data_IF_438019601580
#
_entry.id   IF_438019601580
#
_cell.length_a   1.000
_cell.length_b   1.000
_cell.length_c   1.000
_cell.angle_alpha   90.00
_cell.angle_beta   90.00
_cell.angle_gamma   90.00
#
_symmetry.space_group_name_H-M   'P 1'
#
loop_
_entity.id
_entity.type
_entity.pdbx_description
1 polymer ?
#
# COMPACT_ATOMS: atom_id res chain seq x y z
N UNK A 1 -16.33 -1.14 14.37
CA UNK A 1 -16.80 -0.52 15.04
C UNK A 1 -16.00 0.56 15.85
N UNK A 2 -15.23 0.46 16.88
CA UNK A 2 -14.98 0.93 17.93
C UNK A 2 -14.25 2.70 17.05
N UNK A 3 -13.69 2.19 16.31
CA UNK A 3 -12.84 2.88 15.18
C UNK A 3 -13.55 4.14 14.73
N UNK A 4 -14.90 4.08 14.59
CA UNK A 4 -15.17 5.33 13.64
C UNK A 4 -16.67 5.66 14.93
N UNK A 5 -16.81 5.37 15.62
CA UNK A 5 -17.04 6.04 17.29
C UNK A 5 -15.97 7.18 18.00
N UNK A 6 -14.82 6.54 17.96
CA UNK A 6 -13.71 7.31 18.31
C UNK A 6 -13.28 8.83 17.29
N UNK A 7 -13.38 8.15 15.95
CA UNK A 7 -13.54 9.19 14.94
C UNK A 7 -14.46 10.26 14.78
N UNK A 8 -15.93 9.97 14.97
CA UNK A 8 -16.26 10.83 15.24
C UNK A 8 -16.23 11.37 16.25
N UNK A 9 -16.58 11.16 17.37
CA UNK A 9 -16.16 11.75 18.87
C UNK A 9 -15.02 12.94 18.20
N UNK A 10 -13.88 12.20 18.06
CA UNK A 10 -12.20 13.60 17.52
C UNK A 10 -13.60 14.35 17.07
N UNK A 11 -14.14 13.89 15.80
CA UNK A 11 -14.16 15.39 14.50
C UNK A 11 -15.65 16.39 15.34
N UNK A 12 -16.27 15.85 16.11
CA UNK A 12 -17.44 16.61 16.90
C UNK A 12 -17.07 17.48 17.70
N UNK A 13 -15.71 16.92 18.39
CA UNK A 13 -15.12 17.68 19.53
C UNK A 13 -13.83 19.17 18.80
N UNK A 14 -13.36 18.48 17.58
CA UNK A 14 -12.49 19.18 16.74
C UNK A 14 -12.84 19.81 15.72
N UNK A 15 -13.87 20.06 15.19
CA UNK A 15 -14.43 20.68 14.04
C UNK A 15 -13.46 21.48 12.96
N UNK A 16 -12.66 22.15 14.09
CA UNK A 16 -11.20 22.75 13.08
C UNK A 16 -10.20 21.88 12.84
N UNK A 17 -10.10 20.69 13.49
CA UNK A 17 -8.95 19.97 13.07
C UNK A 17 -9.66 18.60 13.13
N UNK A 18 -10.66 18.63 11.73
CA UNK A 18 -11.46 17.21 11.42
C UNK A 18 -10.60 16.47 10.77
N UNK A 19 -10.42 14.93 11.28
CA UNK A 19 -9.90 14.34 10.38
C UNK A 19 -10.65 13.87 9.31
N UNK A 20 -9.81 12.88 8.13
CA UNK A 20 -10.69 12.86 7.01
C UNK A 20 -9.98 10.94 6.85
N UNK A 21 -10.83 11.07 6.14
CA UNK A 21 -10.69 9.55 5.78
C UNK A 21 -11.02 8.70 4.23
N UNK A 22 -10.18 8.52 3.86
CA UNK A 22 -10.53 7.43 2.41
C UNK A 22 -10.57 6.21 2.83
N UNK A 23 -11.61 5.55 2.30
CA UNK A 23 -12.01 4.17 2.43
C UNK A 23 -11.69 3.02 1.16
N UNK A 24 -11.03 2.09 1.92
CA UNK A 24 -10.17 1.30 0.96
C UNK A 24 -11.62 -0.03 0.83
N UNK A 25 -11.77 -0.55 -0.16
CA UNK A 25 -12.31 -1.99 -0.57
C UNK A 25 -10.92 -2.87 -0.89
N UNK A 26 -10.54 -3.74 -0.07
CA UNK A 26 -9.89 -4.68 -0.24
C UNK A 26 -10.11 -5.85 -0.92
N UNK A 27 -9.46 -6.52 -1.78
CA UNK A 27 -10.30 -8.33 -2.69
C UNK A 27 -9.32 -8.99 -2.45
N UNK A 28 -9.62 -10.24 -2.38
CA UNK A 28 -8.91 -11.06 -2.58
C UNK A 28 -8.48 -11.78 -3.98
N UNK A 29 -7.68 -12.66 -3.95
CA UNK A 29 -7.13 -13.16 -5.70
C UNK A 29 -8.47 -13.68 -6.19
N UNK A 30 -9.29 -13.57 -7.38
CA UNK A 30 -10.37 -14.14 -7.85
C UNK A 30 -9.87 -15.58 -8.44
N UNK A 31 -10.47 -17.20 -7.96
CA UNK A 31 -10.33 -18.05 -8.57
C UNK A 31 -9.67 -18.16 -10.45
N UNK A 32 -9.13 -18.84 -9.96
CA UNK A 32 -8.21 -19.28 -11.49
C UNK A 32 -7.90 -17.95 -12.47
N UNK A 33 -7.68 -16.57 -11.87
CA UNK A 33 -7.49 -15.40 -12.07
C UNK A 33 -8.80 -14.64 -13.20
N UNK A 34 -10.09 -15.20 -12.89
CA UNK A 34 -10.79 -14.61 -13.56
C UNK A 34 -12.04 -14.19 -12.52
N UNK A 35 -11.65 -12.63 -12.89
CA UNK A 35 -12.50 -11.62 -12.10
C UNK A 35 -13.99 -11.53 -12.22
N UNK A 36 -14.08 -12.08 -13.46
CA UNK A 36 -15.75 -11.87 -13.49
C UNK A 36 -16.50 -13.64 -12.73
N UNK A 37 -15.65 -14.25 -12.35
CA UNK A 37 -16.27 -15.46 -11.75
C UNK A 37 -17.40 -14.87 -10.58
N UNK A 38 -18.58 -15.62 -11.05
CA UNK A 38 -19.85 -15.11 -10.64
C UNK A 38 -19.68 -15.02 -8.81
N UNK A 39 -19.39 -16.03 -8.11
CA UNK A 39 -19.42 -16.60 -6.84
C UNK A 39 -18.68 -15.04 -6.05
N UNK A 40 -17.46 -15.14 -6.24
CA UNK A 40 -16.25 -14.45 -5.79
C UNK A 40 -16.43 -12.73 -6.55
N UNK A 41 -17.25 -12.22 -7.50
CA UNK A 41 -17.38 -10.92 -8.19
C UNK A 41 -18.64 -10.70 -6.96
N UNK A 42 -19.17 -11.56 -6.61
CA UNK A 42 -20.93 -11.13 -5.87
C UNK A 42 -20.17 -10.83 -4.16
N UNK A 43 -19.25 -11.36 -3.83
CA UNK A 43 -18.61 -11.20 -2.58
C UNK A 43 -18.09 -9.66 -3.12
N UNK A 44 -17.20 -9.60 -3.69
CA UNK A 44 -16.16 -8.48 -3.79
C UNK A 44 -17.58 -7.13 -3.74
N UNK A 45 -18.66 -7.44 -4.69
CA UNK A 45 -19.63 -6.42 -4.88
C UNK A 45 -20.26 -6.17 -3.07
N UNK A 46 -20.88 -7.48 -2.28
CA UNK A 46 -21.17 -7.34 -1.29
C UNK A 46 -19.99 -7.04 -0.30
N UNK A 47 -18.81 -6.50 0.12
CA UNK A 47 -17.88 -5.61 0.85
C UNK A 47 -17.87 -4.57 0.23
N UNK A 48 -18.01 -4.32 -1.25
CA UNK A 48 -18.22 -2.95 -1.14
C UNK A 48 -19.57 -1.78 -0.79
N UNK A 49 -20.92 -2.56 -0.66
CA UNK A 49 -22.07 -2.13 -0.23
C UNK A 49 -21.73 -2.10 1.30
N UNK A 50 -20.98 -3.42 2.34
CA UNK A 50 -20.55 -3.22 3.57
C UNK A 50 -19.84 -1.68 3.97
N UNK A 51 -18.75 -1.95 3.01
CA UNK A 51 -17.68 -0.11 3.32
C UNK A 51 -18.78 1.31 2.93
N UNK A 52 -19.58 0.90 1.84
CA UNK A 52 -20.72 2.03 1.92
C UNK A 52 -21.49 2.08 3.51
N UNK A 53 -21.90 1.10 3.38
CA UNK A 53 -22.94 1.23 4.74
C UNK A 53 -22.37 1.64 5.94
N UNK A 54 -21.34 1.03 5.78
CA UNK A 54 -20.56 1.07 7.33
C UNK A 54 -19.96 2.60 7.47
N UNK A 55 -19.64 3.30 6.42
CA UNK A 55 -19.62 4.68 6.71
C UNK A 55 -20.63 5.42 6.94
N UNK A 56 -21.97 5.36 6.10
CA UNK A 56 -23.30 6.24 6.51
C UNK A 56 -23.52 5.64 8.04
N UNK A 57 -22.90 4.85 8.80
CA UNK A 57 -23.17 4.04 10.00
C UNK A 57 -24.91 2.84 9.93
N UNK A 58 -25.23 2.30 8.66
CA UNK A 58 -25.89 1.16 8.77
C UNK A 58 -25.75 -0.25 8.47
N UNK A 59 -24.32 -0.60 8.86
CA UNK A 59 -23.91 -1.85 8.78
C UNK A 59 -24.32 -2.68 9.56
N UNK A 60 -24.60 -4.50 9.51
CA UNK A 60 -24.67 -4.90 10.56
C UNK A 60 -23.70 -6.32 9.69
N UNK A 61 -22.29 -6.61 10.14
CA UNK A 61 -21.74 -7.23 9.39
C UNK A 61 -21.49 -8.31 10.61
N UNK A 62 -22.09 -9.81 9.98
CA UNK A 62 -21.52 -11.04 10.93
C UNK A 62 -20.49 -11.43 11.29
N UNK A 63 -20.07 -12.20 12.59
CA UNK A 63 -18.78 -12.05 12.41
C UNK A 63 -18.26 -13.37 11.74
N UNK A 64 -17.19 -12.89 11.46
CA UNK A 64 -15.94 -14.17 10.80
C UNK A 64 -14.94 -13.68 10.48
N UNK A 65 -14.21 -15.04 10.97
CA UNK A 65 -12.55 -15.14 11.22
C UNK A 65 -11.51 -14.49 9.96
N UNK A 66 -10.92 -13.55 10.16
CA UNK A 66 -10.47 -12.81 9.82
C UNK A 66 -11.17 -11.66 9.33
N UNK A 67 -11.88 -10.92 9.74
CA UNK A 67 -12.79 -9.73 9.22
C UNK A 67 -12.81 -8.96 10.35
N UNK A 68 -13.57 -7.86 9.90
CA UNK A 68 -14.25 -6.69 10.94
C UNK A 68 -15.08 -7.34 10.90
N UNK A 69 -16.06 -7.25 11.89
CA UNK A 69 -17.87 -7.27 12.10
C UNK A 69 -18.29 -6.28 13.55
N UNK A 70 -19.39 -6.45 13.26
CA UNK A 70 -20.19 -5.70 14.46
C UNK A 70 -21.26 -4.87 14.25
N UNK A 71 -21.92 -4.11 14.27
CA UNK A 71 -22.81 -3.03 14.49
C UNK A 71 -22.28 -1.79 14.30
N UNK A 72 -23.02 -1.32 12.92
CA UNK A 72 -21.96 0.23 12.97
C UNK A 72 -23.26 1.29 12.51
N UNK A 73 -23.05 2.22 13.52
CA UNK A 73 -24.29 3.01 13.73
C UNK A 73 -23.68 3.90 13.94
N UNK A 74 -22.69 4.17 13.23
CA UNK A 74 -22.12 5.81 13.56
C UNK A 74 -22.05 6.45 12.25
N UNK A 75 -22.44 7.47 11.82
CA UNK A 75 -22.74 8.21 10.54
C UNK A 75 -21.28 8.89 10.46
N UNK A 76 -20.08 8.53 9.27
CA UNK A 76 -19.02 9.40 9.36
C UNK A 76 -18.93 9.81 7.89
N UNK A 77 -19.86 10.17 7.32
CA UNK A 77 -19.65 9.95 6.08
C UNK A 77 -19.34 11.46 5.50
N UNK A 78 -19.80 12.08 6.05
CA UNK A 78 -19.60 13.67 6.01
C UNK A 78 -17.72 14.16 5.76
N UNK A 79 -17.26 12.93 6.72
CA UNK A 79 -15.66 13.35 6.62
C UNK A 79 -14.90 12.27 5.75
N UNK A 80 -15.80 11.32 4.92
CA UNK A 80 -15.19 10.33 3.88
C UNK A 80 -14.72 11.23 3.04
N UNK A 81 -13.67 11.09 2.15
CA UNK A 81 -13.30 12.35 1.26
C UNK A 81 -13.31 11.42 0.26
N UNK A 82 -13.24 10.17 -0.03
CA UNK A 82 -12.84 9.11 -1.34
C UNK A 82 -12.65 7.58 -0.75
N UNK A 83 -12.92 6.90 -1.93
CA UNK A 83 -12.71 5.57 -2.05
C UNK A 83 -11.83 4.79 -2.98
N UNK A 84 -10.87 4.04 -2.43
CA UNK A 84 -9.98 3.34 -3.06
C UNK A 84 -10.15 1.49 -3.24
N UNK A 85 -10.55 0.82 -4.45
CA UNK A 85 -10.99 -0.12 -4.57
C UNK A 85 -9.95 -0.99 -4.91
N UNK A 86 -9.60 -2.55 -4.84
CA UNK A 86 -9.30 -3.33 -5.25
C UNK A 86 -7.72 -3.64 -4.46
N UNK A 87 -6.68 -4.43 -4.95
CA UNK A 87 -5.91 -5.04 -4.44
C UNK A 87 -4.16 -3.70 -4.86
N UNK A 88 -3.00 -4.65 -4.80
CA UNK A 88 -2.19 -4.60 -5.35
C UNK A 88 -2.35 -6.19 -6.34
N UNK A 89 -2.77 -5.77 -7.86
CA UNK A 89 -2.61 -7.22 -8.31
C UNK A 89 -1.77 -7.60 -8.92
N UNK A 90 -1.44 -9.09 -8.78
CA UNK A 90 -0.43 -9.22 -9.99
C UNK A 90 -0.25 -9.31 -11.33
N UNK A 91 0.88 -8.68 -11.93
CA UNK A 91 1.08 -9.04 -13.52
C UNK A 91 -0.03 -10.26 -13.85
N UNK A 92 0.75 -11.52 -13.41
CA UNK A 92 0.16 -12.84 -14.09
C UNK A 92 -1.25 -12.85 -14.10
N UNK A 93 -2.16 -12.32 -13.27
CA UNK A 93 -3.59 -12.41 -13.00
C UNK A 93 -3.90 -11.46 -14.04
N UNK A 94 -3.39 -10.57 -13.79
CA UNK A 94 -3.89 -9.49 -15.26
C UNK A 94 -3.88 -9.60 -16.50
N UNK A 95 -2.81 -10.84 -16.78
CA UNK A 95 -2.53 -11.21 -18.34
C UNK A 95 -3.70 -12.41 -18.63
N UNK A 96 -3.49 -13.39 -17.55
CA UNK A 96 -4.88 -14.21 -17.71
C UNK A 96 -6.18 -13.42 -18.13
N UNK A 97 -6.31 -13.15 -17.32
CA UNK A 97 -7.75 -12.12 -17.22
C UNK A 97 -7.88 -11.20 -18.62
N UNK A 98 -6.90 -10.61 -19.01
CA UNK A 98 -7.07 -10.01 -20.01
C UNK A 98 -7.23 -11.01 -21.68
N UNK A 99 -6.23 -12.60 -21.13
CA UNK A 99 -6.89 -13.75 -22.77
C UNK A 99 -7.89 -13.88 -22.16
N UNK A 100 -8.20 -14.40 -21.00
CA UNK A 100 -10.16 -14.79 -21.45
C UNK A 100 -10.99 -13.65 -21.46
N UNK A 101 -10.82 -12.57 -21.72
CA UNK A 101 -11.61 -11.31 -22.07
C UNK A 101 -11.29 -10.47 -23.21
N UNK A 102 -10.97 -11.18 -23.93
CA UNK A 102 -10.03 -9.62 -24.97
C UNK A 102 -11.11 -9.17 -25.93
N UNK A 103 -12.77 -9.66 -25.45
CA UNK A 103 -13.55 -8.64 -26.52
C UNK A 103 -13.81 -7.76 -25.06
N UNK A 104 -13.65 -7.72 -24.18
CA UNK A 104 -14.55 -6.86 -23.18
C UNK A 104 -13.24 -5.11 -22.42
N UNK A 105 -13.55 -4.52 -23.78
CA UNK A 105 -12.37 -3.25 -24.01
C UNK A 105 -13.00 -1.90 -23.91
N UNK A 106 -14.39 -1.84 -23.70
CA UNK A 106 -15.53 -0.61 -23.82
C UNK A 106 -16.09 -0.76 -22.66
N UNK A 107 -16.73 0.47 -22.34
CA UNK A 107 -17.28 0.23 -20.99
C UNK A 107 -18.34 1.68 -20.57
N UNK A 108 -19.44 1.55 -20.85
CA UNK A 108 -20.54 2.71 -20.59
C UNK A 108 -21.34 2.30 -19.24
N UNK A 109 -21.17 2.81 -18.62
CA UNK A 109 -21.47 3.11 -16.88
C UNK A 109 -22.47 4.38 -16.96
N UNK A 110 -23.28 4.35 -15.59
CA UNK A 110 -23.39 5.29 -14.99
C UNK A 110 -22.91 6.81 -14.65
N UNK A 111 -21.95 6.64 -13.88
CA UNK A 111 -20.75 7.16 -13.41
C UNK A 111 -19.65 7.46 -14.06
N UNK A 112 -19.02 6.60 -14.73
CA UNK A 112 -17.72 5.94 -15.33
C UNK A 112 -17.65 5.58 -16.94
N UNK A 113 -17.02 5.95 -17.56
CA UNK A 113 -17.21 5.64 -18.74
C UNK A 113 -16.07 4.93 -19.51
N UNK A 114 -15.38 4.14 -20.38
CA UNK A 114 -14.29 4.01 -20.74
C UNK A 114 -14.36 3.05 -22.30
N UNK A 115 -13.44 4.34 -23.47
CA UNK A 115 -14.09 4.33 -24.24
C UNK A 115 -13.20 3.02 -25.20
N UNK A 116 -11.90 2.48 -24.71
CA UNK A 116 -11.06 1.78 -25.29
C UNK A 116 -10.08 1.16 -23.98
N UNK A 117 -9.43 0.03 -23.71
CA UNK A 117 -8.37 -0.28 -22.65
C UNK A 117 -8.58 -1.37 -22.90
N UNK A 118 -7.79 -2.13 -21.44
CA UNK A 118 -7.38 -3.58 -21.46
C UNK A 118 -8.96 -4.20 -20.94
N UNK A 119 -9.25 -5.29 -20.80
CA UNK A 119 -9.91 -5.89 -20.23
C UNK A 119 -10.29 -6.01 -18.66
N UNK A 120 -9.38 -5.55 -18.31
CA UNK A 120 -8.66 -5.30 -16.76
C UNK A 120 -9.08 -3.88 -16.14
N UNK A 121 -8.34 -2.85 -17.86
CA UNK A 121 -9.32 -1.65 -17.46
C UNK A 121 -10.30 -1.64 -17.56
N UNK A 122 -11.00 -2.44 -18.53
CA UNK A 122 -12.99 -2.23 -18.65
C UNK A 122 -13.57 -2.37 -17.14
N UNK A 123 -12.85 -4.00 -16.45
CA UNK A 123 -12.99 -4.03 -14.92
C UNK A 123 -12.97 -3.31 -13.77
N UNK A 124 -12.28 -2.11 -14.17
CA UNK A 124 -11.71 -1.52 -13.05
C UNK A 124 -12.75 -0.42 -13.26
N UNK A 125 -13.20 -0.09 -14.24
CA UNK A 125 -14.12 0.77 -14.47
C UNK A 125 -15.62 0.91 -14.05
N UNK A 126 -15.56 -1.04 -14.47
CA UNK A 126 -16.98 -1.65 -14.09
C UNK A 126 -17.05 -1.58 -12.19
N UNK A 127 -16.24 -1.86 -11.57
CA UNK A 127 -16.31 -1.85 -9.98
C UNK A 127 -16.41 -0.68 -9.57
N UNK A 128 -15.72 0.38 -9.90
CA UNK A 128 -15.78 1.85 -9.59
C UNK A 128 -17.10 2.58 -10.04
N UNK A 129 -17.81 2.14 -11.09
CA UNK A 129 -19.14 2.72 -11.52
C UNK A 129 -20.12 1.77 -10.43
N UNK A 130 -20.00 0.44 -10.13
CA UNK A 130 -21.08 -0.17 -9.16
C UNK A 130 -20.94 0.63 -8.23
N UNK A 131 -19.56 0.72 -7.41
CA UNK A 131 -19.68 1.08 -5.91
C UNK A 131 -20.06 2.71 -5.82
N UNK A 132 -19.86 3.44 -6.66
CA UNK A 132 -20.38 4.80 -6.45
C UNK A 132 -22.02 4.87 -7.07
N UNK A 133 -22.36 3.84 -8.06
CA UNK A 133 -24.06 3.65 -7.93
C UNK A 133 -24.88 3.29 -6.96
N UNK A 134 -24.15 2.43 -6.55
CA UNK A 134 -24.63 1.70 -5.02
C UNK A 134 -25.04 3.31 -4.20
N UNK A 135 -23.60 3.72 -3.58
CA UNK A 135 -23.46 4.83 -2.91
C UNK A 135 -24.77 6.01 -3.03
N UNK A 136 -24.81 6.02 -4.22
CA UNK A 136 -26.16 7.34 -4.86
C UNK A 136 -27.05 6.59 -5.10
N UNK A 137 -27.46 5.54 -4.94
CA UNK A 137 -29.48 4.92 -5.13
C UNK A 137 -29.13 5.00 -3.80
N UNK A 138 -28.38 4.69 -2.63
CA UNK A 138 -28.68 4.14 -1.30
C UNK A 138 -28.82 5.18 -0.43
N UNK A 139 -27.81 6.12 -0.76
CA UNK A 139 -27.61 7.43 0.06
C UNK A 139 -27.38 8.90 -0.31
N UNK A 140 -27.60 8.68 -1.89
CA UNK A 140 -27.76 10.46 -2.52
C UNK A 140 -26.16 11.08 -2.22
N UNK A 141 -25.20 10.45 -2.03
CA UNK A 141 -24.14 10.67 -2.12
C UNK A 141 -23.07 10.70 -3.75
N UNK A 142 -21.91 10.94 -3.55
CA UNK A 142 -21.18 11.08 -4.51
C UNK A 142 -19.73 10.98 -3.88
N UNK A 143 -18.96 10.27 -4.30
CA UNK A 143 -17.49 10.61 -3.48
C UNK A 143 -16.72 10.20 -4.76
N UNK A 144 -14.95 10.67 -5.21
CA UNK A 144 -14.02 10.52 -5.82
C UNK A 144 -13.73 8.90 -5.51
N UNK A 145 -13.82 8.54 -6.74
CA UNK A 145 -12.64 7.01 -6.42
C UNK A 145 -12.13 6.93 -7.53
N UNK A 146 -11.45 6.11 -6.91
CA UNK A 146 -9.90 5.21 -7.73
C UNK A 146 -9.88 3.76 -7.63
N UNK A 147 -9.30 3.07 -7.93
CA UNK A 147 -8.95 1.67 -8.18
C UNK A 147 -7.23 1.71 -7.65
N UNK A 148 -6.91 0.68 -6.90
CA UNK A 148 -5.43 0.05 -6.47
C UNK A 148 -4.43 0.03 -8.07
N UNK A 149 -3.42 0.67 -7.67
CA UNK A 149 -2.23 0.69 -8.95
C UNK A 149 -0.77 0.83 -7.95
N UNK A 150 -0.15 -0.32 -8.88
CA UNK A 150 1.70 -0.31 -8.45
C UNK A 150 2.66 0.10 -9.37
N UNK A 151 4.05 0.21 -9.29
CA UNK A 151 4.64 0.32 -10.47
C UNK A 151 5.04 -0.81 -10.99
N UNK A 152 4.24 -1.84 -10.96
CA UNK A 152 4.63 -3.27 -11.54
C UNK A 152 3.34 -3.41 -12.68
N UNK A 153 2.31 -2.78 -12.42
CA UNK A 153 1.20 -2.95 -13.21
C UNK A 153 0.72 -0.96 -14.20
N UNK A 154 1.55 -0.19 -13.53
CA UNK A 154 1.99 1.27 -13.78
C UNK A 154 1.22 1.46 -15.30
N UNK A 155 0.80 2.49 -15.96
CA UNK A 155 1.43 3.02 -17.50
C UNK A 155 2.40 3.38 -18.09
N UNK A 156 2.94 3.32 -17.10
CA UNK A 156 4.65 3.87 -17.52
C UNK A 156 5.69 2.66 -18.41
N UNK A 157 6.73 3.20 -19.25
CA UNK A 157 7.73 1.83 -19.33
C UNK A 157 8.42 1.68 -18.76
N UNK A 158 9.43 0.66 -18.09
CA UNK A 158 10.44 0.59 -17.58
C UNK A 158 11.28 -0.31 -18.36
N UNK A 159 12.41 0.73 -18.97
CA UNK A 159 13.12 0.71 -19.62
C UNK A 159 14.27 -0.90 -19.20
N UNK A 160 14.43 -1.00 -17.52
CA UNK A 160 15.19 -1.66 -17.65
C UNK A 160 14.59 -2.89 -16.70
N UNK A 161 13.61 -3.23 -17.12
CA UNK A 161 12.46 -4.18 -16.91
C UNK A 161 12.15 -4.82 -18.42
N UNK A 162 12.65 -5.60 -18.85
CA UNK A 162 11.86 -6.64 -20.56
C UNK A 162 10.69 -6.83 -19.98
N UNK A 163 9.50 -6.60 -21.06
CA UNK A 163 8.46 -7.40 -21.70
C UNK A 163 9.24 -9.19 -21.78
N UNK A 164 8.33 -10.28 -21.76
CA UNK A 164 8.19 -11.54 -21.85
C UNK A 164 8.65 -11.57 -22.79
N UNK A 165 8.81 -10.96 -24.20
CA UNK A 165 8.69 -10.88 -25.88
C UNK A 165 10.21 -9.94 -25.60
N UNK A 166 10.67 -8.96 -25.17
CA UNK A 166 11.87 -8.79 -25.02
C UNK A 166 12.97 -9.49 -24.28
N UNK A 167 12.48 -10.50 -23.48
CA UNK A 167 13.38 -11.20 -22.51
C UNK A 167 13.56 -12.55 -23.61
N UNK A 168 12.42 -13.17 -24.48
CA UNK A 168 12.89 -14.10 -25.14
C UNK A 168 13.85 -13.53 -26.36
N UNK A 169 13.57 -12.43 -26.95
CA UNK A 169 14.34 -12.13 -28.06
C UNK A 169 15.95 -11.96 -27.34
N UNK A 170 16.00 -11.59 -26.04
CA UNK A 170 17.55 -11.38 -25.47
C UNK A 170 18.20 -13.05 -25.10
N UNK A 171 17.16 -13.47 -24.56
CA UNK A 171 17.80 -15.46 -24.48
C UNK A 171 17.97 -15.53 -25.73
N UNK A 172 17.27 -15.44 -26.51
CA UNK A 172 17.54 -16.48 -28.00
C UNK A 172 18.93 -15.46 -28.08
N UNK A 173 19.21 -14.56 -28.41
CA UNK A 173 20.68 -14.30 -28.89
C UNK A 173 21.63 -14.56 -28.09
N UNK A 174 21.54 -14.89 -26.83
CA UNK A 174 22.44 -15.58 -26.05
C UNK A 174 22.57 -16.63 -25.99
N UNK A 175 21.65 -17.58 -26.23
CA UNK A 175 21.07 -19.30 -26.61
C UNK A 175 21.02 -19.22 -25.57
N UNK A 176 19.54 -19.30 -24.69
CA UNK A 176 19.14 -19.64 -23.19
C UNK A 176 18.52 -20.09 -24.39
N UNK A 177 17.60 -21.12 -23.48
CA UNK A 177 16.04 -21.62 -23.21
C UNK A 177 15.32 -20.21 -23.38
N UNK A 178 13.94 -20.52 -23.91
CA UNK A 178 12.52 -19.49 -23.79
C UNK A 178 12.35 -19.15 -21.78
N UNK A 179 11.97 -17.89 -22.41
CA UNK A 179 11.87 -18.09 -20.88
C UNK A 179 10.47 -19.07 -20.54
N UNK A 180 10.62 -19.58 -19.34
CA UNK A 180 9.06 -19.88 -18.86
C UNK A 180 8.28 -19.12 -18.54
N UNK A 181 6.95 -19.15 -18.63
CA UNK A 181 5.77 -18.66 -18.33
C UNK A 181 5.75 -18.65 -16.22
N UNK A 182 6.51 -18.12 -15.56
CA UNK A 182 6.43 -18.22 -14.49
C UNK A 182 5.20 -16.98 -13.51
N UNK A 183 5.06 -17.18 -12.49
CA UNK A 183 4.22 -16.25 -11.74
C UNK A 183 5.26 -15.54 -11.33
N UNK A 184 5.33 -13.98 -12.03
CA UNK A 184 6.08 -12.89 -11.97
C UNK A 184 5.35 -12.14 -11.28
N UNK A 185 5.81 -11.48 -10.05
CA UNK A 185 4.95 -9.92 -8.99
C UNK A 185 5.41 -9.58 -9.62
N UNK A 186 6.75 -9.03 -10.50
CA UNK A 186 7.47 -7.57 -10.12
C UNK A 186 8.03 -7.12 -11.53
N UNK A 187 7.25 -7.80 -12.60
CA UNK A 187 7.72 -7.55 -14.51
C UNK A 187 6.43 -6.46 -14.89
N UNK A 188 6.89 -6.09 -15.70
CA UNK A 188 6.59 -4.70 -16.50
C UNK A 188 5.58 -5.10 -17.65
N UNK A 189 5.04 -6.56 -17.79
CA UNK A 189 4.59 -7.07 -19.03
C UNK A 189 2.99 -6.59 -18.83
N UNK A 190 2.64 -6.58 -17.68
CA UNK A 190 1.03 -5.88 -17.94
C UNK A 190 0.90 -4.29 -17.56
N UNK A 191 -0.37 -3.50 -18.00
CA UNK A 191 -0.20 -2.37 -17.27
C UNK A 191 -2.08 -1.95 -17.00
N UNK A 192 -2.27 -1.12 -16.13
CA UNK A 192 -3.21 -0.97 -15.77
C UNK A 192 -3.55 1.26 -15.97
N UNK A 193 -4.32 1.91 -17.07
CA UNK A 193 -4.29 3.17 -17.03
C UNK A 193 -5.32 3.88 -16.34
N UNK A 194 -5.43 4.49 -15.54
CA UNK A 194 -6.71 5.08 -14.85
C UNK A 194 -7.09 6.24 -15.68
N UNK A 195 -5.99 7.04 -16.53
CA UNK A 195 -6.44 7.96 -17.65
C UNK A 195 -7.39 7.58 -18.70
N UNK A 196 -7.93 6.11 -18.77
CA UNK A 196 -8.39 5.59 -19.74
C UNK A 196 -9.98 5.81 -19.19
N UNK A 197 -10.31 5.56 -18.08
CA UNK A 197 -11.61 5.54 -17.28
C UNK A 197 -12.02 7.02 -16.90
N UNK A 198 -12.83 7.50 -17.55
CA UNK A 198 -13.30 8.78 -17.73
C UNK A 198 -14.78 9.40 -16.85
N UNK A 199 -14.80 9.99 -16.40
CA UNK A 199 -16.57 10.56 -15.43
C UNK A 199 -17.42 10.91 -16.92
N UNK A 200 -18.38 10.56 -16.41
CA UNK A 200 -19.66 11.04 -17.32
C UNK A 200 -20.35 12.58 -16.95
N UNK A 201 -21.16 12.61 -17.10
CA UNK A 201 -21.87 14.01 -17.09
C UNK A 201 -22.46 14.38 -15.73
N UNK A 202 -22.75 12.68 -15.23
CA UNK A 202 -23.33 12.45 -14.15
C UNK A 202 -22.91 12.49 -13.00
N UNK A 203 -21.30 12.16 -13.37
CA UNK A 203 -20.67 12.08 -11.97
C UNK A 203 -19.41 13.42 -11.97
N UNK A 204 -19.95 14.03 -10.24
CA UNK A 204 -19.65 15.12 -10.03
C UNK A 204 -18.27 15.07 -8.99
N UNK A 205 -18.29 13.92 -8.86
CA UNK A 205 -17.45 13.54 -7.75
C UNK A 205 -16.00 13.58 -8.45
N UNK A 206 -15.70 13.22 -9.45
CA UNK A 206 -14.45 12.76 -10.38
C UNK A 206 -13.85 11.23 -9.93
N UNK A 207 -12.81 11.14 -10.51
CA UNK A 207 -12.01 9.94 -10.27
C UNK A 207 -10.59 10.50 -10.38
N UNK A 208 -9.49 10.00 -9.95
CA UNK A 208 -8.32 10.12 -9.27
C UNK A 208 -7.66 8.58 -9.62
N UNK A 209 -5.88 8.95 -9.56
CA UNK A 209 -5.18 7.63 -9.64
C UNK A 209 -4.43 7.57 -7.95
N UNK A 210 -4.69 6.52 -8.22
CA UNK A 210 -3.64 5.56 -6.92
C UNK A 210 -2.66 4.86 -7.23
N UNK A 211 -1.33 5.10 -6.29
CA UNK A 211 0.03 3.68 -6.30
C UNK A 211 0.17 3.86 -4.86
N UNK A 212 0.28 2.10 -4.76
CA UNK A 212 1.74 2.52 -4.05
C UNK A 212 2.84 2.43 -4.35
N UNK A 213 3.77 3.21 -4.06
CA UNK A 213 5.11 3.19 -4.33
C UNK A 213 6.03 3.70 -3.26
N UNK A 214 6.99 2.42 -3.54
CA UNK A 214 7.68 2.47 -1.96
C UNK A 214 8.75 2.40 -2.97
N UNK A 215 10.11 3.04 -2.00
CA UNK A 215 11.32 3.56 -2.43
C UNK A 215 12.47 2.14 -3.36
N UNK A 216 11.97 1.15 -2.99
CA UNK A 216 13.23 -0.03 -2.90
C UNK A 216 12.37 -0.79 -4.09
N UNK A 217 11.15 -0.97 -4.00
CA UNK A 217 10.39 -1.95 -5.31
C UNK A 217 9.23 -1.59 -6.20
N UNK A 218 9.75 -2.11 -7.11
CA UNK A 218 10.08 -3.18 -7.43
C UNK A 218 11.64 -2.22 -7.84
N UNK A 219 12.65 -3.46 -8.12
CA UNK A 219 13.78 -3.07 -7.90
C UNK A 219 14.48 -2.47 -9.28
N UNK A 220 13.66 -2.82 -10.46
CA UNK A 220 14.08 -2.38 -11.76
C UNK A 220 13.93 -0.49 -11.90
N UNK A 221 12.97 0.04 -11.00
CA UNK A 221 12.80 1.51 -10.42
C UNK A 221 14.57 2.00 -10.40
N UNK A 222 15.16 1.16 -9.03
CA UNK A 222 16.42 1.54 -8.88
C UNK A 222 17.39 1.80 -10.09
N UNK A 223 17.36 0.74 -11.12
CA UNK A 223 18.06 1.22 -11.86
C UNK A 223 17.96 1.62 -13.70
N UNK A 224 16.68 2.34 -13.41
CA UNK A 224 16.77 3.12 -14.28
C UNK A 224 17.89 5.18 -14.16
N UNK A 225 18.44 4.89 -15.58
CA UNK A 225 19.33 6.24 -14.99
C UNK A 225 18.40 7.37 -15.37
N UNK A 226 16.91 7.68 -16.12
CA UNK A 226 16.43 8.46 -15.95
C UNK A 226 16.01 8.81 -14.63
N UNK A 227 15.67 7.75 -13.54
CA UNK A 227 15.08 8.16 -12.24
C UNK A 227 16.54 8.40 -11.22
N UNK A 228 17.72 8.13 -12.05
CA UNK A 228 18.78 8.08 -11.18
C UNK A 228 19.36 9.33 -11.17
N UNK A 229 18.82 10.25 -12.33
CA UNK A 229 19.38 11.38 -12.36
C UNK A 229 18.57 12.85 -11.74
N UNK A 230 17.50 12.61 -11.32
CA UNK A 230 16.29 13.22 -10.56
C UNK A 230 17.12 13.19 -9.19
N UNK A 231 16.95 15.00 -8.87
CA UNK A 231 17.09 15.42 -7.67
C UNK A 231 15.69 16.10 -7.30
N UNK A 232 15.87 15.48 -5.97
CA UNK A 232 15.04 16.22 -5.12
C UNK A 232 15.18 17.36 -3.84
N UNK A 233 14.95 18.08 -3.29
CA UNK A 233 15.62 18.78 -2.05
C UNK A 233 16.24 18.25 -0.93
N UNK A 234 16.36 16.87 -1.14
CA UNK A 234 17.41 15.65 -0.50
C UNK A 234 18.26 15.59 -1.34
N UNK A 235 18.30 15.83 -2.59
CA UNK A 235 19.63 15.01 -3.32
C UNK A 235 19.11 14.42 -4.58
N UNK A 236 19.89 13.39 -4.64
CA UNK A 236 19.49 12.46 -5.75
C UNK A 236 18.72 11.53 -5.06
N UNK A 237 17.21 10.92 -6.28
CA UNK A 237 16.27 9.93 -5.62
C UNK A 237 15.47 9.52 -6.80
N UNK A 238 15.77 8.56 -6.99
CA UNK A 238 15.55 7.57 -8.22
C UNK A 238 13.70 7.57 -7.65
N UNK A 239 13.61 7.29 -6.48
CA UNK A 239 12.14 7.44 -6.14
C UNK A 239 10.79 8.65 -6.83
N UNK A 240 11.80 9.72 -6.37
CA UNK A 240 11.83 11.30 -6.89
C UNK A 240 11.38 11.54 -8.60
N UNK A 241 12.18 10.62 -9.13
CA UNK A 241 12.41 10.26 -10.75
C UNK A 241 10.91 9.71 -10.64
N UNK A 242 10.73 8.35 -10.41
CA UNK A 242 9.69 7.89 -10.55
C UNK A 242 8.07 9.16 -10.66
N UNK A 243 8.48 9.35 -9.36
CA UNK A 243 7.11 10.30 -8.89
C UNK A 243 6.82 11.40 -10.07
N UNK A 244 7.91 11.86 -10.40
CA UNK A 244 7.71 13.05 -11.55
C UNK A 244 7.29 12.28 -13.00
N UNK A 245 7.36 11.10 -13.16
CA UNK A 245 7.08 10.53 -14.19
C UNK A 245 5.72 10.26 -14.12
N UNK A 246 5.23 9.92 -13.28
CA UNK A 246 4.20 9.23 -12.87
C UNK A 246 2.97 10.86 -12.96
N UNK A 247 3.73 11.53 -12.51
CA UNK A 247 2.72 13.06 -12.35
C UNK A 247 2.69 13.80 -14.06
N UNK A 248 3.69 13.15 -14.60
CA UNK A 248 3.81 14.05 -16.46
C UNK A 248 2.32 12.93 -17.02
N UNK A 249 2.23 11.48 -16.65
CA UNK A 249 1.56 10.95 -17.34
C UNK A 249 0.68 11.28 -16.73
N UNK A 250 -0.03 11.76 -15.42
CA UNK A 250 -1.47 11.78 -14.93
C UNK A 250 -1.57 13.47 -14.91
N UNK A 251 -1.25 14.04 -16.07
CA UNK A 251 -1.42 15.38 -15.85
C UNK A 251 -3.00 16.05 -16.33
N UNK A 252 -3.73 16.75 -15.45
CA UNK A 252 -4.51 17.45 -15.40
C UNK A 252 -5.35 16.03 -14.29
N UNK A 253 -4.84 15.09 -13.69
CA UNK A 253 -5.53 13.99 -12.63
C UNK A 253 -5.03 14.03 -11.76
N UNK A 254 -5.80 13.86 -10.42
CA UNK A 254 -4.84 13.85 -9.04
C UNK A 254 -4.35 12.70 -8.99
N UNK A 255 -3.03 12.49 -8.54
CA UNK A 255 -2.35 11.57 -7.80
C UNK A 255 -2.10 10.91 -6.49
N UNK A 256 -2.16 10.26 -6.04
CA UNK A 256 -2.45 10.15 -4.13
C UNK A 256 -1.66 9.06 -4.60
N UNK A 257 -0.66 8.87 -3.68
CA UNK A 257 0.66 7.48 -3.07
C UNK A 257 -0.26 7.34 -1.91
N UNK A 258 -1.14 5.62 -2.08
CA UNK A 258 -1.68 5.54 -0.95
C UNK A 258 -1.37 4.58 -0.22
N UNK A 259 0.25 3.97 -0.34
CA UNK A 259 1.23 3.76 0.36
C UNK A 259 2.38 3.84 0.03
N UNK A 260 3.44 4.34 1.15
CA UNK A 260 4.63 4.61 1.02
C UNK A 260 5.00 4.21 2.35
N UNK A 261 6.55 4.16 2.31
CA UNK A 261 7.68 4.73 3.64
C UNK A 261 8.53 3.17 3.60
N UNK A 262 9.35 3.25 5.20
CA UNK A 262 10.04 2.14 5.56
C UNK A 262 9.85 1.71 6.26
N UNK A 263 10.53 0.60 6.63
CA UNK A 263 10.35 -0.31 7.64
C UNK A 263 11.29 -0.04 8.58
N UNK A 264 11.25 -0.29 10.07
CA UNK A 264 12.52 -0.13 10.86
C UNK A 264 13.05 -2.13 11.27
N UNK A 265 14.01 -2.16 10.86
CA UNK A 265 13.89 -3.78 11.17
C UNK A 265 15.38 -4.03 10.98
N UNK A 266 16.26 -5.62 11.72
CA UNK A 266 17.22 -5.56 11.01
C UNK A 266 17.75 -6.36 10.39
N UNK A 267 16.80 -7.33 9.33
CA UNK A 267 16.78 -7.58 8.19
C UNK A 267 16.54 -6.68 7.10
N UNK A 268 17.02 -7.06 5.76
CA UNK A 268 16.92 -5.88 4.51
C UNK A 268 16.35 -7.36 3.58
N UNK A 269 15.01 -6.82 2.87
CA UNK A 269 14.46 -7.52 2.21
C UNK A 269 14.80 -7.20 0.45
N UNK A 270 14.91 -5.90 0.28
CA UNK A 270 15.31 -5.07 -0.79
C UNK A 270 16.14 -3.82 -0.60
N UNK A 271 17.43 -3.75 -1.30
CA UNK A 271 18.29 -2.74 -1.32
C UNK A 271 17.67 -1.99 -1.88
N UNK A 272 18.01 -0.40 -1.55
CA UNK A 272 17.83 0.43 -2.60
C UNK A 272 19.23 1.98 -2.64
N UNK A 273 19.37 2.28 -3.94
CA UNK A 273 20.83 3.03 -3.78
C UNK A 273 21.07 4.16 -3.26
N UNK A 274 19.66 4.93 -2.84
CA UNK A 274 19.92 5.75 -1.61
C UNK A 274 19.75 5.62 -0.35
N UNK A 275 19.88 4.67 -0.08
CA UNK A 275 19.72 3.95 1.00
C UNK A 275 18.42 3.46 1.79
N UNK A 276 17.41 3.99 0.99
CA UNK A 276 15.80 4.30 1.72
C UNK A 276 15.34 2.66 0.88
N UNK A 277 15.80 1.51 1.84
CA UNK A 277 15.81 0.38 2.18
C UNK A 277 15.00 -0.46 2.50
N UNK A 278 14.44 -1.61 2.26
CA UNK A 278 12.99 -2.38 2.72
C UNK A 278 13.85 -3.07 3.98
N UNK A 279 14.02 -2.44 4.77
CA UNK A 279 14.43 -2.94 6.12
C UNK A 279 16.04 -2.48 6.70
N UNK A 280 16.74 -2.92 7.50
CA UNK A 280 18.05 -2.06 8.37
C UNK A 280 18.03 -0.91 8.59
N UNK A 281 16.87 -0.44 9.23
CA UNK A 281 16.75 0.88 9.80
C UNK A 281 16.69 0.61 11.45
N UNK A 282 17.20 1.80 11.85
CA UNK A 282 16.43 1.75 13.26
C UNK A 282 15.27 2.69 13.13
N UNK A 283 14.03 3.15 14.14
CA UNK A 283 13.13 4.31 13.99
C UNK A 283 13.61 5.89 14.02
N UNK A 284 14.74 5.81 14.22
CA UNK A 284 15.51 7.11 13.98
C UNK A 284 15.63 7.03 12.42
N UNK A 285 16.02 6.65 11.81
CA UNK A 285 16.48 6.11 10.46
C UNK A 285 15.49 6.04 9.50
N UNK A 286 14.03 5.04 9.96
CA UNK A 286 12.41 5.09 9.59
C UNK A 286 12.08 6.37 9.43
N UNK A 287 12.19 7.19 10.51
CA UNK A 287 11.47 8.65 10.84
C UNK A 287 12.12 9.59 9.63
N UNK A 288 13.60 9.77 9.87
CA UNK A 288 13.45 10.54 8.80
C UNK A 288 13.99 10.53 7.17
N UNK A 289 13.48 8.93 6.66
CA UNK A 289 12.89 8.28 5.30
C UNK A 289 11.80 8.56 4.75
N UNK A 290 10.66 8.28 5.81
CA UNK A 290 9.36 8.33 5.78
C UNK A 290 8.88 10.25 5.82
N UNK A 291 9.80 11.50 6.45
CA UNK A 291 9.65 12.57 6.61
C UNK A 291 10.03 12.87 4.96
N UNK A 292 11.49 12.55 4.78
CA UNK A 292 11.70 12.73 3.28
C UNK A 292 10.87 12.47 1.74
N UNK A 293 10.27 10.77 2.30
CA UNK A 293 8.98 10.55 1.11
C UNK A 293 8.09 11.32 1.33
N UNK A 294 7.74 11.73 2.19
CA UNK A 294 6.59 12.69 2.43
C UNK A 294 6.73 13.58 1.53
N UNK A 295 8.34 14.43 1.90
CA UNK A 295 8.35 16.09 1.37
C UNK A 295 8.70 15.59 -0.34
N UNK A 296 9.23 14.55 -0.69
CA UNK A 296 9.58 14.18 -2.34
C UNK A 296 8.25 14.09 -2.97
N UNK A 297 7.17 13.27 -2.58
CA UNK A 297 5.61 13.45 -2.90
C UNK A 297 4.94 14.63 -3.33
N UNK A 298 5.20 15.46 -2.28
CA UNK A 298 4.88 17.00 -2.09
C UNK A 298 5.55 17.86 -3.35
N UNK A 299 6.72 17.78 -3.22
CA UNK A 299 7.79 18.27 -4.36
C UNK A 299 7.44 18.11 -5.53
N UNK A 300 7.14 16.91 -5.87
CA UNK A 300 6.83 16.19 -7.07
C UNK A 300 5.34 16.94 -7.17
N UNK A 301 4.77 17.48 -6.66
CA UNK A 301 3.44 18.00 -7.09
C UNK A 301 1.90 17.23 -6.96
N UNK A 302 2.08 16.16 -6.37
CA UNK A 302 0.68 15.15 -6.25
C UNK A 302 0.30 15.78 -5.12
N UNK A 303 -1.25 14.76 -5.67
CA UNK A 303 -1.75 14.97 -4.45
C UNK A 303 -1.34 14.73 -3.03
N UNK A 304 -1.19 13.93 -1.67
CA UNK A 304 -1.01 13.46 -1.20
C UNK A 304 -0.23 12.34 -1.22
N UNK A 305 0.21 11.65 0.15
CA UNK A 305 0.11 10.55 0.16
C UNK A 305 -0.11 9.63 1.61
N UNK A 306 0.00 8.65 1.82
CA UNK A 306 -0.75 7.55 3.38
C UNK A 306 0.29 7.10 3.59
N UNK A 307 1.12 6.92 4.73
CA UNK A 307 2.34 5.95 5.02
C UNK A 307 1.40 5.08 5.84
N UNK A 308 2.53 4.10 5.09
CA UNK A 308 2.51 2.46 5.51
C UNK A 308 3.34 2.53 6.88
N UNK A 309 3.28 2.57 8.38
CA UNK A 309 1.72 2.26 8.50
C UNK A 309 1.37 2.89 9.83
N UNK A 310 -0.09 2.83 10.22
CA UNK A 310 -0.30 3.86 11.54
C UNK A 310 0.34 2.72 12.96
N UNK A 311 0.23 1.01 12.82
CA UNK A 311 0.63 0.79 14.07
C UNK A 311 1.65 -0.06 13.02
N UNK A 312 2.33 -1.15 13.97
CA UNK A 312 3.12 -2.31 13.75
C UNK A 312 2.44 -3.62 13.70
N UNK A 313 2.70 -4.30 12.54
CA UNK A 313 2.14 -5.65 11.76
C UNK A 313 2.20 -6.99 11.96
N UNK A 314 2.36 -6.97 13.40
CA UNK A 314 3.16 -8.36 14.17
C UNK A 314 2.88 -9.74 13.71
N UNK A 315 2.08 -9.66 12.88
CA UNK A 315 1.46 -10.63 12.00
C UNK A 315 2.19 -10.88 10.39
N UNK A 316 2.83 -9.68 9.58
CA UNK A 316 3.20 -9.84 8.76
C UNK A 316 4.31 -11.02 8.73
N UNK A 317 4.52 -11.25 7.79
CA UNK A 317 6.29 -12.04 6.85
C UNK A 317 6.70 -11.74 5.71
N UNK A 318 7.89 -11.55 5.81
CA UNK A 318 8.33 -10.95 4.42
C UNK A 318 9.29 -12.17 3.28
N UNK A 319 9.00 -12.71 2.37
CA UNK A 319 9.10 -13.98 1.64
C UNK A 319 10.91 -13.75 1.45
N UNK A 320 11.20 -12.73 1.47
CA UNK A 320 12.56 -12.64 1.31
C UNK A 320 13.48 -12.77 1.95
N UNK A 321 13.14 -12.77 3.47
CA UNK A 321 13.64 -13.01 4.83
C UNK A 321 13.10 -14.34 5.43
N UNK A 322 11.81 -14.64 4.88
CA UNK A 322 10.84 -15.90 5.72
C UNK A 322 11.78 -16.90 6.34
N UNK A 323 12.82 -17.72 6.18
CA UNK A 323 14.14 -18.53 6.58
C UNK A 323 15.02 -17.99 7.45
N UNK A 324 14.81 -16.24 7.38
CA UNK A 324 15.47 -15.93 8.85
C UNK A 324 14.95 -15.82 9.66
N UNK A 325 13.56 -15.56 9.63
CA UNK A 325 12.61 -15.25 11.02
C UNK A 325 12.32 -16.32 12.02
N UNK A 326 12.43 -15.82 12.76
CA UNK A 326 11.95 -16.88 13.92
C UNK A 326 10.57 -17.59 14.14
N UNK A 327 10.45 -18.81 13.69
CA UNK A 327 8.96 -19.64 13.58
C UNK A 327 8.02 -18.82 14.57
N UNK A 328 7.22 -18.82 13.97
CA UNK A 328 5.70 -18.32 15.14
C UNK A 328 5.76 -19.44 16.46
N UNK A 329 6.10 -20.15 16.41
CA UNK A 329 5.79 -21.22 17.58
C UNK A 329 7.01 -21.30 18.47
N UNK A 330 7.79 -20.37 18.11
CA UNK A 330 8.85 -20.22 18.90
C UNK A 330 9.33 -18.71 19.47
N UNK A 331 8.64 -17.77 18.75
CA UNK A 331 8.47 -16.70 18.77
C UNK A 331 7.28 -16.18 19.77
N UNK A 332 7.01 -16.05 20.80
CA UNK A 332 6.21 -15.93 21.95
C UNK A 332 5.58 -14.53 21.69
N UNK A 333 6.02 -13.51 21.09
CA UNK A 333 5.68 -11.92 21.11
C UNK A 333 5.27 -11.52 20.36
N UNK A 334 5.69 -12.28 18.79
CA UNK A 334 5.12 -12.20 17.51
C UNK A 334 6.20 -11.12 16.84
N UNK A 335 7.05 -10.70 17.58
CA UNK A 335 7.67 -9.65 17.62
C UNK A 335 9.12 -9.95 16.49
N UNK A 336 9.59 -10.17 15.32
CA UNK A 336 10.38 -10.44 14.45
C UNK A 336 11.44 -9.09 14.15
N UNK A 337 12.76 -9.03 14.51
CA UNK A 337 13.60 -8.28 14.64
C UNK A 337 14.02 -8.25 12.94
N UNK A 338 14.00 -9.55 12.38
CA UNK A 338 14.54 -9.84 11.30
C UNK A 338 13.80 -8.94 9.86
N UNK A 339 12.47 -9.35 10.38
CA UNK A 339 11.09 -9.33 9.12
C UNK A 339 10.88 -7.87 9.03
N UNK A 340 11.22 -7.26 8.10
CA UNK A 340 10.76 -6.33 6.96
C UNK A 340 9.87 -6.01 6.85
N UNK A 341 8.32 -6.39 7.01
CA UNK A 341 7.00 -6.02 7.30
C UNK A 341 6.38 -6.00 8.40
N UNK A 342 6.80 -6.19 9.51
CA UNK A 342 6.03 -5.99 10.75
C UNK A 342 6.24 -4.74 11.11
N UNK A 343 7.29 -3.95 11.12
CA UNK A 343 7.56 -2.62 11.87
C UNK A 343 7.51 -1.44 11.30
N UNK A 344 6.57 -1.43 10.42
CA UNK A 344 6.31 -0.12 9.53
C UNK A 344 5.70 1.10 10.57
N UNK A 345 5.03 0.91 11.49
CA UNK A 345 4.60 1.57 12.67
C UNK A 345 4.96 3.00 12.84
N UNK A 346 3.82 4.34 12.87
CA UNK A 346 3.94 5.18 13.58
C UNK A 346 4.45 4.91 14.82
N UNK A 347 3.02 3.68 15.25
CA UNK A 347 3.24 3.27 16.73
C UNK A 347 4.04 2.07 16.87
N UNK A 348 4.93 1.64 17.24
CA UNK A 348 5.56 0.38 17.74
C UNK A 348 4.85 -0.45 18.46
N UNK A 349 4.28 -1.89 18.62
CA UNK A 349 4.07 -2.75 19.30
C UNK A 349 5.14 -3.47 20.54
N UNK A 350 5.28 -3.52 21.47
CA UNK A 350 6.18 -3.74 22.28
C UNK A 350 5.69 -4.98 23.62
N UNK A 351 6.78 -5.94 23.78
CA UNK A 351 6.09 -6.79 24.71
C UNK A 351 6.03 -6.25 25.96
N UNK A 352 5.46 -6.37 26.72
CA UNK A 352 5.30 -5.76 28.35
C UNK A 352 5.20 -4.08 28.20
N UNK A 353 5.53 -3.64 29.55
CA UNK A 353 5.00 -2.10 29.76
C UNK A 353 6.07 -1.56 28.48
N UNK A 354 6.27 -0.46 28.07
CA UNK A 354 6.81 -0.40 27.03
C UNK A 354 7.78 0.98 27.78
N UNK A 355 7.77 1.18 29.10
CA UNK A 355 8.65 2.41 30.07
C UNK A 355 9.77 1.57 30.05
N UNK A 356 9.99 0.48 30.11
CA UNK A 356 10.97 -0.55 30.36
C UNK A 356 12.02 -0.71 29.70
N UNK A 357 11.64 -1.19 28.47
CA UNK A 357 11.99 -1.84 26.95
C UNK A 357 13.22 -0.22 26.68
N UNK A 358 14.20 -0.92 26.76
CA UNK A 358 15.36 0.26 26.10
C UNK A 358 15.35 -0.31 24.34
N UNK A 359 15.20 0.78 24.21
CA UNK A 359 15.04 1.10 22.58
C UNK A 359 16.71 1.26 22.02
N UNK A 360 17.45 -0.21 21.06
CA UNK A 360 18.33 0.35 20.58
C UNK A 360 18.64 1.61 19.81
N UNK A 361 20.06 2.59 20.00
CA UNK A 361 19.52 4.22 19.57
C UNK A 361 18.33 4.89 20.00
N UNK A 362 18.15 4.49 21.30
CA UNK A 362 16.92 5.63 21.83
C UNK A 362 17.44 6.19 23.34
N UNK A 363 17.06 6.77 23.61
CA UNK A 363 17.53 7.96 24.68
C UNK A 363 17.91 6.96 25.34
N UNK A 364 19.34 7.70 26.09
CA UNK A 364 20.30 6.89 26.92
C UNK A 364 19.61 7.19 28.38
N UNK A 365 18.88 7.83 28.35
CA UNK A 365 17.73 7.97 30.21
C UNK A 365 17.50 7.25 29.86
N UNK A 366 16.24 6.41 29.27
CA UNK A 366 16.16 5.09 29.44
C UNK A 366 17.15 3.89 29.63
N UNK A 367 18.23 3.59 29.77
CA UNK A 367 19.33 2.50 30.14
C UNK A 367 19.56 3.21 31.29
N UNK A 368 19.45 4.42 32.03
CA UNK A 368 20.14 5.06 33.19
C UNK A 368 19.18 4.12 34.15
N UNK A 369 17.82 4.21 33.54
CA UNK A 369 16.77 3.46 34.17
C UNK A 369 16.95 2.25 34.62
N UNK A 370 17.73 1.34 33.71
CA UNK A 370 18.07 0.15 34.44
C UNK A 370 19.15 -0.51 34.93
N UNK A 371 18.93 -1.91 35.73
CA UNK A 371 19.83 -2.10 37.25
C UNK A 371 21.24 -1.98 36.24
N UNK A 372 22.14 -0.99 37.26
CA UNK A 372 23.81 -1.34 36.64
C UNK A 372 24.27 -2.73 37.69
N UNK A 373 24.78 -3.69 36.51
CA UNK A 373 25.70 -4.83 36.87
C UNK A 373 26.78 -4.28 37.50
N UNK A 374 27.76 -3.68 37.16
CA UNK A 374 28.90 -3.02 37.48
C UNK A 374 29.44 -2.50 36.29
N UNK A 375 30.93 -1.72 36.25
CA UNK A 375 31.29 -0.64 35.80
C UNK A 375 32.64 0.25 36.26
N UNK A 376 32.57 1.12 36.32
CA UNK A 376 34.01 2.06 36.68
C UNK A 376 33.45 3.66 35.97
N UNK A 377 33.62 4.75 36.41
CA UNK A 377 34.05 6.06 35.68
C UNK A 377 33.33 6.10 34.42
N UNK A 378 34.26 5.76 33.79
CA UNK A 378 34.14 5.18 31.86
C UNK A 378 33.41 4.64 31.77
N UNK A 379 33.19 3.47 31.78
CA UNK A 379 32.24 2.32 31.20
C UNK A 379 30.91 1.65 32.45
N UNK A 380 29.98 1.67 31.92
CA UNK A 380 28.66 0.99 32.98
C UNK A 380 27.87 0.09 32.43
N UNK A 381 27.74 -1.27 32.56
CA UNK A 381 27.33 -1.96 32.21
C UNK A 381 25.84 -1.87 33.04
N UNK A 382 25.02 -1.80 32.26
CA UNK A 382 23.18 -2.27 32.97
C UNK A 382 22.54 -3.36 31.86
N UNK A 383 21.59 -4.23 32.64
CA UNK A 383 20.94 -5.15 31.90
C UNK A 383 19.44 -4.83 33.02
N UNK A 384 18.54 -4.88 31.40
CA UNK A 384 17.59 -5.24 31.50
C UNK A 384 16.86 -6.22 30.74
N UNK A 385 15.33 -6.95 30.88
CA UNK A 385 15.04 -7.58 30.16
C UNK A 385 13.03 -7.41 30.18
N UNK A 386 12.84 -7.60 29.23
CA UNK A 386 11.13 -8.07 28.87
C UNK A 386 10.75 -9.31 28.91
N UNK A 387 9.45 -9.76 28.35
CA UNK A 387 9.21 -11.33 27.97
C UNK A 387 9.85 -11.69 26.56
N UNK A 388 10.30 -10.89 25.65
CA UNK A 388 11.12 -11.77 24.72
C UNK A 388 12.49 -11.60 25.41
N UNK A 389 13.28 -10.32 25.15
CA UNK A 389 14.54 -9.87 25.40
C UNK A 389 15.58 -9.57 26.17
N UNK A 390 16.58 -9.90 26.46
CA UNK A 390 17.48 -9.34 27.92
C UNK A 390 18.41 -8.18 26.94
N UNK A 391 18.73 -7.35 27.31
CA UNK A 391 18.89 -6.30 26.69
C UNK A 391 20.60 -5.57 27.58
#
# INVERSE_FOLDING_TARGET
>A
PAFYRAFKTWNDAHPDQALWLVHGVWAELPPQDDYDEPGWKSEFHTEMRRVVDVLHGHAVIPARLGHAFGRYTVDVSDHALAFIIGREWEPFTIRHYNELRPTQTRFAGRFLTLDSGTPADTWMAQQCDYLMTYEWDTYHAQRPIAYTNWPTLDPLHHPTEPTLAEEAVLRTRLGLPPPRLVREYDNDDQSLDAMRVRATKTNVAGTFATFHAYPYYPDFLDYDSAYGAARSSYGPSHYFGYLLELKRHFAGRPVLIAEYGVPSSRGVAHLQPEGMHHGGHDERAQAAIDVRLTREIREAGLAGGFLFAWIDEWFKHNWAVIDLEVPAARNRLWLNAMDAEQQYGLLGQYAGPGRTTPQLGGDPARWRALRALGGNDSLRLRVGSDEAYLY
#
